data_IF_077301620100
#
_entry.id   IF_077301620100
#
_cell.length_a   1.000
_cell.length_b   1.000
_cell.length_c   1.000
_cell.angle_alpha   90.00
_cell.angle_beta   90.00
_cell.angle_gamma   90.00
#
_symmetry.space_group_name_H-M   'P 1'
#
loop_
_entity.id
_entity.type
_entity.pdbx_description
1 polymer ?
#
# COMPACT_ATOMS: atom_id res chain seq x y z
N UNK A 1 -4.00 -12.31 18.42
CA UNK A 1 -3.24 -12.19 17.03
C UNK A 1 -3.27 -10.88 16.67
N UNK A 2 -1.82 -10.45 16.51
CA UNK A 2 -1.74 -9.17 15.51
C UNK A 2 -1.58 -9.04 14.27
N UNK A 3 -2.08 -7.86 13.58
CA UNK A 3 -1.56 -7.82 11.78
C UNK A 3 -0.76 -6.51 11.75
N UNK A 4 -0.37 -6.39 10.65
CA UNK A 4 0.48 -5.07 9.99
C UNK A 4 0.16 -4.96 8.90
N UNK A 5 -0.35 -4.29 8.43
CA UNK A 5 -0.22 -3.08 6.97
C UNK A 5 0.43 -2.04 6.75
N UNK A 6 1.36 -2.23 5.53
CA UNK A 6 2.55 -1.23 4.86
C UNK A 6 2.19 -1.08 3.77
N UNK A 7 2.42 0.40 3.42
CA UNK A 7 2.31 0.76 2.13
C UNK A 7 3.29 1.75 1.84
N UNK A 8 3.65 1.85 0.47
CA UNK A 8 4.75 2.73 -0.20
C UNK A 8 4.35 3.09 -1.20
N UNK A 9 5.02 4.48 -2.16
CA UNK A 9 4.78 4.54 -3.44
C UNK A 9 6.24 3.80 -3.90
N UNK A 10 5.71 3.64 -5.31
CA UNK A 10 6.79 3.21 -6.04
C UNK A 10 6.86 3.18 -7.52
N UNK A 11 7.89 3.52 -8.05
CA UNK A 11 8.39 3.89 -9.14
C UNK A 11 9.04 2.47 -9.84
N UNK A 12 8.40 1.73 -11.24
CA UNK A 12 8.78 1.07 -11.86
C UNK A 12 10.38 1.51 -12.39
N UNK A 13 10.78 0.66 -13.16
CA UNK A 13 12.31 0.67 -14.15
C UNK A 13 11.93 1.32 -15.40
N UNK A 14 10.44 1.19 -15.92
CA UNK A 14 9.87 1.64 -16.88
C UNK A 14 9.11 3.11 -17.04
N UNK A 15 9.28 3.48 -15.58
CA UNK A 15 8.73 5.05 -15.48
C UNK A 15 7.41 5.10 -14.94
N UNK A 16 6.38 3.41 -14.72
CA UNK A 16 5.45 3.82 -14.33
C UNK A 16 5.08 3.86 -12.83
N UNK A 17 3.99 4.62 -12.08
CA UNK A 17 3.96 4.99 -10.61
C UNK A 17 2.76 3.57 -10.26
N UNK A 18 3.12 3.33 -9.10
CA UNK A 18 2.65 2.23 -7.98
C UNK A 18 2.22 2.19 -6.74
N UNK A 19 1.44 1.81 -6.30
CA UNK A 19 1.04 1.47 -4.99
C UNK A 19 1.86 0.23 -4.48
N UNK A 20 2.63 0.03 -3.89
CA UNK A 20 2.69 -1.46 -3.16
C UNK A 20 2.21 -1.70 -1.70
N UNK A 21 1.48 -2.24 -1.15
CA UNK A 21 0.98 -2.74 -0.29
C UNK A 21 1.37 -4.17 0.39
N UNK A 22 1.60 -4.17 1.39
CA UNK A 22 2.26 -5.30 2.35
C UNK A 22 1.10 -5.52 3.55
N UNK A 23 0.63 -7.06 3.76
CA UNK A 23 0.23 -7.29 5.00
C UNK A 23 -0.28 -8.55 5.75
N UNK A 24 -0.12 -8.95 6.62
CA UNK A 24 0.10 -10.26 7.29
C UNK A 24 -0.42 -10.16 8.69
N UNK A 25 0.18 -11.21 9.31
CA UNK A 25 0.68 -11.90 10.75
C UNK A 25 1.56 -10.80 11.20
N UNK A 26 1.92 -10.46 12.31
CA UNK A 26 3.04 -9.99 12.61
C UNK A 26 4.22 -11.19 12.84
N UNK A 27 5.44 -11.70 12.66
CA UNK A 27 6.25 -12.59 12.83
C UNK A 27 6.14 -13.75 11.12
N UNK A 28 5.44 -13.28 10.67
CA UNK A 28 5.52 -13.58 8.88
C UNK A 28 6.05 -13.13 7.70
N UNK A 29 6.31 -13.65 6.50
CA UNK A 29 6.55 -12.88 5.47
C UNK A 29 4.91 -12.09 4.85
N UNK A 30 3.76 -12.31 5.25
CA UNK A 30 2.51 -11.81 4.72
C UNK A 30 2.22 -12.14 3.31
N UNK A 31 1.93 -11.10 2.73
CA UNK A 31 1.47 -10.57 1.15
C UNK A 31 1.48 -9.45 0.79
N UNK A 32 2.27 -9.32 -0.59
CA UNK A 32 2.66 -8.17 -0.83
C UNK A 32 1.93 -8.03 -2.37
N UNK A 33 1.40 -6.90 -2.43
CA UNK A 33 0.81 -6.49 -3.96
C UNK A 33 1.16 -4.70 -4.35
N UNK A 34 1.36 -5.47 -5.61
CA UNK A 34 1.21 -3.66 -6.46
C UNK A 34 0.42 -3.50 -7.09
N UNK A 35 -0.20 -2.31 -7.09
CA UNK A 35 -1.01 -2.00 -8.25
C UNK A 35 -0.63 -0.72 -9.17
N UNK A 36 -0.26 -0.92 -10.23
CA UNK A 36 0.52 -0.09 -10.80
C UNK A 36 -0.59 0.88 -12.10
N UNK A 37 -0.47 2.28 -12.06
CA UNK A 37 -1.24 3.59 -12.51
C UNK A 37 -0.48 3.92 -13.55
N UNK A 38 -0.65 5.01 -14.54
CA UNK A 38 -0.66 5.70 -15.49
C UNK A 38 0.15 6.96 -14.91
N UNK A 39 -0.18 7.59 -14.09
CA UNK A 39 0.45 8.55 -13.40
C UNK A 39 0.70 8.85 -12.17
N UNK A 40 1.79 9.33 -11.64
CA UNK A 40 2.01 9.53 -10.45
C UNK A 40 0.78 10.22 -8.84
N UNK A 41 -0.22 11.13 -9.88
CA UNK A 41 -1.12 11.33 -8.83
C UNK A 41 -2.12 10.80 -8.65
N UNK A 42 -2.40 9.73 -9.70
CA UNK A 42 -3.34 8.76 -10.12
C UNK A 42 -3.10 7.34 -8.66
N UNK A 43 -1.90 7.30 -8.71
CA UNK A 43 -1.43 5.94 -7.35
C UNK A 43 -1.40 6.60 -6.15
N UNK A 44 -1.25 7.74 -5.98
CA UNK A 44 -1.59 8.79 -4.55
C UNK A 44 -2.97 9.11 -3.95
N UNK A 45 -4.05 9.17 -4.91
CA UNK A 45 -4.98 9.74 -4.75
C UNK A 45 -5.65 8.43 -4.29
N UNK A 46 -5.08 6.89 -5.00
CA UNK A 46 -5.71 5.38 -4.88
C UNK A 46 -4.98 5.13 -3.04
N UNK A 47 -3.50 5.52 -3.01
CA UNK A 47 -2.99 4.92 -1.74
C UNK A 47 -3.56 5.81 -0.64
N UNK A 48 -4.30 7.38 -0.45
CA UNK A 48 -4.45 7.92 0.73
C UNK A 48 -6.06 7.37 0.82
N UNK A 49 -7.24 6.80 -0.56
CA UNK A 49 -7.66 6.37 0.16
C UNK A 49 -8.10 5.02 0.82
N UNK A 50 -7.13 4.54 0.37
CA UNK A 50 -6.82 3.09 1.41
C UNK A 50 -6.32 3.32 2.62
N UNK A 51 -5.63 4.55 2.67
CA UNK A 51 -4.82 4.88 4.04
C UNK A 51 -6.09 5.19 4.70
N UNK A 52 -6.82 6.00 4.46
CA UNK A 52 -7.84 6.39 5.24
C UNK A 52 -9.42 5.11 5.38
N UNK A 53 -9.48 4.75 4.62
CA UNK A 53 -9.87 2.93 4.91
C UNK A 53 -9.00 2.38 6.14
N UNK A 54 -8.13 2.12 5.84
CA UNK A 54 -7.32 1.39 6.93
C UNK A 54 -7.33 1.68 7.84
N UNK A 55 -6.99 3.14 8.45
CA UNK A 55 -7.18 4.28 9.36
C UNK A 55 -8.82 3.79 10.20
N UNK A 56 -9.67 3.65 9.55
CA UNK A 56 -11.21 3.28 9.57
C UNK A 56 -11.23 2.06 10.66
N UNK A 57 -10.16 1.50 10.34
CA UNK A 57 -10.06 -0.40 10.53
C UNK A 57 -9.25 -0.29 11.84
N UNK A 58 -8.50 0.59 12.32
CA UNK A 58 -7.42 0.91 13.79
C UNK A 58 -6.29 0.54 13.25
N UNK A 59 -5.71 0.59 11.97
CA UNK A 59 -4.82 0.59 11.61
C UNK A 59 -3.62 1.98 11.78
N UNK A 60 -2.60 2.27 12.43
CA UNK A 60 -2.48 3.55 12.58
C UNK A 60 -1.34 3.59 11.44
N UNK A 61 -0.14 5.04 11.50
CA UNK A 61 0.97 4.84 11.40
C UNK A 61 1.90 4.86 12.50
#
# INVERSE_FOLDING_TARGET
MRRFYSMALATSLFGECGGVRQWGRIGTSGQTRTDWYTALPEAEIALQALLRAKRRRGYTS
#
